data_IF_276860135262
#
_entry.id   IF_276860135262
#
_cell.length_a   1.000
_cell.length_b   1.000
_cell.length_c   1.000
_cell.angle_alpha   90.00
_cell.angle_beta   90.00
_cell.angle_gamma   90.00
#
_symmetry.space_group_name_H-M   'P 1'
#
loop_
_entity.id
_entity.type
_entity.pdbx_description
1 polymer ?
#
# COMPACT_ATOMS: atom_id res chain seq x y z
N UNK A 1 22.01 -14.58 -30.40
CA UNK A 1 21.50 -13.55 -29.64
C UNK A 1 22.12 -12.12 -30.45
N UNK A 2 21.57 -11.38 -31.04
CA UNK A 2 22.24 -9.82 -31.72
C UNK A 2 22.89 -9.60 -31.02
N UNK A 3 23.64 -9.00 -31.38
CA UNK A 3 25.23 -8.37 -29.86
C UNK A 3 24.33 -6.91 -29.82
N UNK A 4 23.95 -6.37 -30.83
CA UNK A 4 23.45 -4.64 -30.88
C UNK A 4 21.65 -4.81 -29.83
N UNK A 5 21.31 -5.64 -29.78
CA UNK A 5 19.75 -6.19 -29.19
C UNK A 5 20.34 -6.35 -27.75
N UNK A 6 21.61 -6.98 -27.35
CA UNK A 6 22.18 -7.10 -25.75
C UNK A 6 22.50 -5.27 -25.48
N UNK A 7 23.71 -4.50 -26.42
CA UNK A 7 23.69 -3.06 -25.97
C UNK A 7 22.77 -2.51 -25.65
N UNK A 8 21.64 -2.54 -26.60
CA UNK A 8 20.59 -1.66 -26.25
C UNK A 8 19.53 -1.85 -25.33
N UNK A 9 19.34 -3.73 -24.72
CA UNK A 9 19.23 -3.68 -23.35
C UNK A 9 20.22 -3.08 -22.15
N UNK A 10 21.53 -3.16 -22.18
CA UNK A 10 22.01 -3.02 -21.20
C UNK A 10 21.79 -1.48 -21.03
N UNK A 11 21.72 -0.60 -21.73
CA UNK A 11 21.62 0.71 -21.94
C UNK A 11 20.15 1.37 -21.43
N UNK A 12 19.46 0.64 -21.47
CA UNK A 12 17.72 1.00 -21.83
C UNK A 12 17.81 0.08 -19.50
N UNK A 13 18.20 -0.71 -19.21
CA UNK A 13 18.07 -1.37 -17.66
C UNK A 13 18.95 0.18 -17.06
N UNK A 14 20.42 0.79 -17.50
CA UNK A 14 20.97 1.75 -16.84
C UNK A 14 20.19 3.00 -17.00
N UNK A 15 19.15 3.25 -17.52
CA UNK A 15 18.24 4.37 -18.17
C UNK A 15 17.71 4.24 -16.47
N UNK A 16 16.53 2.96 -16.71
CA UNK A 16 15.80 2.48 -15.55
C UNK A 16 16.45 2.62 -13.99
N UNK A 17 17.46 2.08 -14.11
CA UNK A 17 17.55 2.09 -12.87
C UNK A 17 18.49 3.72 -12.08
N UNK A 18 19.04 4.47 -13.30
CA UNK A 18 19.17 5.57 -13.32
C UNK A 18 18.20 6.77 -12.91
N UNK A 19 16.92 6.31 -13.19
CA UNK A 19 15.82 7.13 -13.36
C UNK A 19 15.54 7.35 -11.32
N UNK A 20 14.73 8.59 -11.34
CA UNK A 20 13.86 8.93 -10.34
C UNK A 20 12.53 8.14 -10.08
N UNK A 21 12.09 7.90 -11.08
CA UNK A 21 10.36 7.28 -11.37
C UNK A 21 9.69 6.39 -10.58
N UNK A 22 10.60 5.81 -10.25
CA UNK A 22 10.59 4.65 -8.88
C UNK A 22 10.33 5.15 -7.91
N UNK A 23 11.12 6.05 -7.29
CA UNK A 23 11.43 6.52 -5.97
C UNK A 23 10.33 7.83 -6.17
N UNK A 24 10.35 8.53 -7.20
CA UNK A 24 8.47 9.52 -7.19
C UNK A 24 8.16 8.54 -7.09
N UNK A 25 7.36 7.94 -7.46
CA UNK A 25 6.34 7.25 -7.34
C UNK A 25 5.60 6.14 -6.39
N UNK A 26 6.48 6.12 -5.40
CA UNK A 26 6.79 5.51 -4.01
C UNK A 26 6.72 6.54 -2.92
N UNK A 27 6.86 7.70 -3.42
CA UNK A 27 7.27 9.15 -2.46
C UNK A 27 5.39 9.12 -2.58
N UNK A 28 4.77 9.35 -4.01
CA UNK A 28 3.23 9.91 -3.60
C UNK A 28 2.41 8.99 -3.05
N UNK A 29 2.82 7.56 -3.43
CA UNK A 29 2.21 5.80 -2.48
C UNK A 29 2.02 6.19 -1.53
N UNK A 30 3.25 6.29 -0.51
CA UNK A 30 3.36 6.49 1.03
C UNK A 30 2.64 7.75 1.53
N UNK A 31 2.92 9.03 1.03
CA UNK A 31 2.51 10.31 1.52
C UNK A 31 1.47 10.89 1.44
N UNK A 32 1.15 10.55 0.06
CA UNK A 32 -0.42 11.23 -0.60
C UNK A 32 -1.90 10.46 0.01
N UNK A 33 -1.16 9.09 0.17
CA UNK A 33 -2.39 7.93 -0.12
C UNK A 33 -2.94 7.53 1.15
N UNK A 34 -2.16 8.22 2.12
CA UNK A 34 -2.38 7.36 3.81
C UNK A 34 -2.06 6.03 3.80
N UNK A 35 -3.04 5.17 4.60
CA UNK A 35 -3.69 3.95 4.60
C UNK A 35 -4.54 3.46 3.20
N UNK A 36 -3.45 2.69 2.75
CA UNK A 36 -4.27 1.80 1.37
C UNK A 36 -4.58 0.24 2.03
N UNK A 37 -5.21 -0.03 2.80
CA UNK A 37 -6.02 -1.59 3.56
C UNK A 37 -7.06 -1.22 2.96
N UNK A 38 -7.24 -2.53 2.16
CA UNK A 38 -8.64 -2.83 1.19
C UNK A 38 -9.60 -2.30 1.71
N UNK A 39 -10.77 -1.20 1.01
CA UNK A 39 -11.92 -0.77 1.15
C UNK A 39 -11.55 0.65 1.80
N UNK A 40 -10.51 0.97 2.19
CA UNK A 40 -10.23 2.65 2.19
C UNK A 40 -10.37 3.35 1.20
N UNK A 41 -10.42 4.45 1.31
CA UNK A 41 -10.54 5.74 0.65
C UNK A 41 -9.06 5.80 -0.62
N UNK A 42 -7.67 5.57 0.56
CA UNK A 42 -6.10 5.32 -0.07
C UNK A 42 -6.08 4.50 -1.00
N UNK A 43 -6.83 2.91 -0.94
CA UNK A 43 -6.83 2.26 -1.65
C UNK A 43 -6.96 2.46 -3.48
N UNK A 44 -8.51 3.10 -3.26
CA UNK A 44 -9.10 3.67 -4.50
C UNK A 44 -8.13 5.06 -5.29
N UNK A 45 -7.33 5.88 -4.27
CA UNK A 45 -6.78 6.44 -4.90
C UNK A 45 -5.37 6.37 -5.34
N UNK A 46 -4.27 4.65 -4.51
CA UNK A 46 -3.52 4.24 -5.40
C UNK A 46 -4.25 3.66 -6.48
N UNK A 47 -5.03 3.14 -6.33
CA UNK A 47 -5.27 2.60 -7.49
C UNK A 47 -5.70 3.14 -9.00
N UNK A 48 -6.40 4.08 -8.94
CA UNK A 48 -6.69 5.13 -9.86
C UNK A 48 -4.92 5.62 -10.43
N UNK A 49 -3.91 6.12 -9.43
CA UNK A 49 -3.05 6.43 -9.69
C UNK A 49 -1.86 5.67 -10.42
N UNK A 50 -2.37 4.31 -10.22
CA UNK A 50 -1.32 3.22 -10.59
C UNK A 50 -2.05 3.11 -12.25
N UNK A 51 -2.98 2.73 -12.45
CA UNK A 51 -4.13 2.64 -13.60
C UNK A 51 -3.50 4.09 -14.18
N UNK A 52 -3.08 5.46 -14.20
CA UNK A 52 -2.75 6.51 -14.98
C UNK A 52 -1.20 6.09 -15.09
N UNK A 53 -0.43 6.07 -14.13
CA UNK A 53 1.10 5.40 -14.62
C UNK A 53 1.17 4.75 -15.45
N UNK A 54 0.74 3.50 -15.47
CA UNK A 54 0.60 2.29 -16.35
C UNK A 54 -0.11 2.89 -18.17
N UNK A 55 -0.66 3.80 -17.94
CA UNK A 55 -1.05 4.12 -19.00
C UNK A 55 -0.45 5.71 -19.45
N UNK A 56 0.41 6.08 -19.10
CA UNK A 56 1.15 6.91 -19.07
C UNK A 56 2.75 6.19 -19.92
N UNK A 57 3.20 4.83 -19.33
CA UNK A 57 3.86 4.33 -19.33
C UNK A 57 3.55 3.67 -20.94
N UNK A 58 2.63 3.64 -21.28
CA UNK A 58 1.97 2.68 -22.91
C UNK A 58 1.46 2.03 -22.38
N UNK A 59 1.57 1.08 -21.84
CA UNK A 59 0.55 -0.29 -21.43
C UNK A 59 -0.72 -0.07 -21.95
N UNK A 60 -0.98 -1.18 -22.86
CA UNK A 60 -2.55 -1.29 -23.17
C UNK A 60 -3.24 -2.41 -22.55
N UNK A 61 -4.63 -1.71 -22.13
CA UNK A 61 -5.46 -2.78 -21.49
C UNK A 61 -5.08 -2.38 -19.98
N UNK A 62 -5.42 -1.07 -19.56
CA UNK A 62 -4.94 -0.76 -18.24
C UNK A 62 -6.70 -0.84 -17.75
N UNK A 63 -7.34 -2.00 -17.33
CA UNK A 63 -8.61 -1.79 -16.85
C UNK A 63 -8.87 -2.31 -15.44
N UNK A 64 -9.55 -1.52 -15.05
CA UNK A 64 -9.77 -1.90 -13.36
C UNK A 64 -11.34 -2.92 -13.23
N UNK A 65 -10.71 -3.89 -12.17
CA UNK A 65 -11.38 -4.87 -12.04
C UNK A 65 -12.09 -4.81 -10.32
N UNK A 66 -13.37 -4.69 -10.78
CA UNK A 66 -14.20 -4.46 -8.99
C UNK A 66 -14.58 -5.86 -8.70
N UNK A 67 -14.30 -5.97 -7.34
CA UNK A 67 -14.34 -7.75 -6.59
C UNK A 67 -15.67 -7.09 -5.21
N UNK A 68 -16.26 -8.05 -4.77
CA UNK A 68 -16.98 -8.01 -3.29
C UNK A 68 -15.59 -8.82 -2.66
N UNK A 69 -15.49 -8.50 -1.75
CA UNK A 69 -14.68 -9.09 -0.09
C UNK A 69 -14.84 -8.75 1.04
N UNK A 70 -14.83 -9.13 2.11
CA UNK A 70 -15.30 -8.60 3.59
C UNK A 70 -14.00 -7.38 3.52
N UNK A 71 -15.01 -6.23 4.06
CA UNK A 71 -13.66 -5.50 4.28
C UNK A 71 -13.32 -5.21 6.17
N UNK A 72 -12.27 -4.56 6.51
CA UNK A 72 -12.19 -4.61 7.89
C UNK A 72 -11.84 -3.28 7.98
N UNK A 73 -12.49 -2.62 9.26
CA UNK A 73 -11.98 -1.64 9.54
C UNK A 73 -11.64 -1.13 10.98
N UNK A 74 -10.57 -0.78 11.08
CA UNK A 74 -9.80 -0.71 12.41
C UNK A 74 -10.75 -0.02 13.56
N UNK A 75 -10.85 -0.70 14.62
CA UNK A 75 -12.06 0.23 15.97
C UNK A 75 -11.09 0.97 16.60
N UNK A 76 -11.19 1.27 17.51
CA UNK A 76 -10.93 2.06 18.85
C UNK A 76 -10.46 0.58 19.38
N UNK A 77 -9.26 1.14 20.68
CA UNK A 77 -8.70 0.09 21.10
C UNK A 77 -8.14 0.74 22.55
N UNK A 78 -8.21 0.02 23.46
CA UNK A 78 -7.31 0.80 24.79
C UNK A 78 -7.15 -0.68 25.30
N UNK A 79 -5.61 -0.72 26.32
CA UNK A 79 -4.99 -1.47 27.14
C UNK A 79 -4.70 -1.38 28.29
N UNK A 80 -5.40 -1.46 29.39
CA UNK A 80 -4.85 -0.82 30.61
C UNK A 80 -4.25 -2.27 31.79
N UNK A 81 -2.88 -1.73 32.32
CA UNK A 81 -2.61 -2.70 33.67
C UNK A 81 -3.58 -1.93 34.97
N UNK A 82 -4.05 -3.37 35.22
CA UNK A 82 -5.06 -2.78 36.47
C UNK A 82 -3.96 -2.82 37.91
N UNK A 83 -2.97 -3.96 37.63
CA UNK A 83 -2.75 -4.49 38.92
C UNK A 83 -0.90 -5.09 39.22
N UNK A 84 -0.15 -4.64 39.36
CA UNK A 84 0.17 -3.85 40.92
C UNK A 84 0.09 -2.05 40.17
N UNK A 85 -0.01 -1.87 39.17
CA UNK A 85 0.29 -0.43 38.86
C UNK A 85 -0.52 -0.35 38.07
N UNK A 86 -1.59 0.94 37.94
CA UNK A 86 -2.65 1.01 37.27
C UNK A 86 -1.78 2.69 36.02
N UNK A 87 -1.48 1.70 35.04
CA UNK A 87 -1.27 2.40 33.45
C UNK A 87 -2.03 2.35 32.10
N UNK A 88 -2.19 2.76 31.99
CA UNK A 88 -2.55 2.32 30.10
C UNK A 88 -1.27 2.01 29.32
N UNK A 89 -1.34 1.11 28.31
CA UNK A 89 -0.24 1.19 27.14
C UNK A 89 -0.55 1.01 25.94
N UNK A 90 0.46 1.11 24.18
CA UNK A 90 -0.34 1.14 23.47
C UNK A 90 -0.58 0.16 22.96
N UNK A 91 -1.72 0.03 22.13
CA UNK A 91 -2.15 -1.39 21.45
C UNK A 91 -2.88 -1.15 20.40
N UNK A 92 -2.81 -2.12 19.52
CA UNK A 92 -3.23 -1.86 18.10
C UNK A 92 -4.23 -3.27 18.19
N UNK A 93 -5.64 -3.17 17.59
CA UNK A 93 -6.34 -4.24 17.27
C UNK A 93 -5.93 -4.95 16.29
N UNK A 94 -6.01 -6.36 16.03
CA UNK A 94 -5.35 -6.91 15.05
C UNK A 94 -7.03 -7.06 14.14
N UNK A 95 -6.42 -7.34 12.39
CA UNK A 95 -7.31 -7.26 11.59
C UNK A 95 -8.23 -8.82 11.74
N UNK A 96 -9.08 -8.23 12.32
CA UNK A 96 -10.64 -9.45 12.37
C UNK A 96 -10.99 -9.56 13.65
N UNK A 97 -9.85 -8.94 14.43
CA UNK A 97 -10.14 -9.25 15.79
C UNK A 97 -11.72 -8.55 16.72
N UNK A 98 -12.20 -9.71 17.02
CA UNK A 98 -13.82 -9.52 17.54
C UNK A 98 -13.88 -7.96 18.28
N UNK A 99 -14.97 -7.18 18.87
CA UNK A 99 -15.05 -6.05 19.59
C UNK A 99 -15.56 -7.24 20.67
N UNK A 100 -14.88 -6.72 21.74
CA UNK A 100 -15.24 -7.56 23.13
C UNK A 100 -14.45 -6.52 24.32
N UNK A 101 -14.74 -6.60 25.75
CA UNK A 101 -14.22 -6.32 26.66
C UNK A 101 -13.80 -7.40 27.92
N UNK A 102 -12.76 -7.77 28.17
CA UNK A 102 -12.12 -8.19 28.90
C UNK A 102 -11.29 -7.83 29.83
N UNK A 103 -10.98 -8.53 30.64
CA UNK A 103 -10.11 -8.52 32.01
C UNK A 103 -9.78 -9.85 32.48
N UNK A 104 -8.58 -9.96 32.94
CA UNK A 104 -7.70 -11.45 33.33
C UNK A 104 -6.49 -10.96 34.01
#
# INVERSE_FOLDING_TARGET
>A
MDQNLQIDCENLLGAIYGSQEIWKNLEILCDDFGSRFGGTPGERMCRDFLQSKFQEYGLSSCEIHEYSYSCWKRGKVSLHIQSPITREIPAISLPYCPKAKVQG
#
